data_IF_704919327654
#
_entry.id   IF_704919327654
#
_cell.length_a   1.000
_cell.length_b   1.000
_cell.length_c   1.000
_cell.angle_alpha   90.00
_cell.angle_beta   90.00
_cell.angle_gamma   90.00
#
_symmetry.space_group_name_H-M   'P 1'
#
loop_
_entity.id
_entity.type
_entity.pdbx_description
1 polymer ?
#
# COMPACT_ATOMS: atom_id res chain seq x y z
N UNK A 1 -42.95 -17.78 24.68
CA UNK A 1 -43.61 -18.08 25.64
C UNK A 1 -42.41 -18.82 26.12
N UNK A 2 -42.41 -18.71 27.95
CA UNK A 2 -41.34 -19.06 28.28
C UNK A 2 -41.74 -19.53 29.68
N UNK A 3 -41.75 -20.54 30.49
CA UNK A 3 -42.18 -21.10 32.00
C UNK A 3 -41.41 -21.76 32.60
N UNK A 4 -40.90 -22.08 34.01
CA UNK A 4 -39.94 -20.66 34.78
C UNK A 4 -38.96 -21.61 35.68
N UNK A 5 -38.59 -20.66 36.71
CA UNK A 5 -37.89 -21.61 38.11
C UNK A 5 -37.05 -22.07 38.23
N UNK A 6 -36.11 -21.59 39.85
CA UNK A 6 -36.80 -20.62 40.82
C UNK A 6 -35.31 -20.20 41.52
N UNK A 7 -35.23 -19.51 42.88
CA UNK A 7 -34.09 -18.84 43.34
C UNK A 7 -34.12 -19.41 44.45
N UNK A 8 -32.69 -19.25 45.38
CA UNK A 8 -32.61 -19.24 46.65
C UNK A 8 -31.30 -18.27 47.21
N UNK A 9 -32.01 -17.64 47.92
CA UNK A 9 -31.23 -16.52 48.66
C UNK A 9 -30.41 -16.96 50.26
N UNK A 10 -29.99 -15.92 50.60
CA UNK A 10 -29.75 -15.24 51.98
C UNK A 10 -28.47 -14.93 52.09
N UNK A 11 -27.42 -14.35 53.05
CA UNK A 11 -28.37 -13.11 53.75
C UNK A 11 -27.89 -12.02 54.58
N UNK A 12 -28.38 -10.91 55.02
CA UNK A 12 -28.57 -9.77 56.05
C UNK A 12 -27.15 -9.13 56.50
N UNK A 13 -26.73 -8.25 56.67
CA UNK A 13 -27.48 -7.71 57.85
C UNK A 13 -27.11 -5.81 57.45
N UNK A 14 -28.58 -5.33 57.28
CA UNK A 14 -28.09 -3.43 57.75
C UNK A 14 -27.92 -3.37 59.80
N UNK A 15 -28.01 -2.05 60.28
CA UNK A 15 -28.78 -0.91 59.67
C UNK A 15 -28.21 0.84 59.94
N UNK A 16 -28.69 2.01 59.38
CA UNK A 16 -29.43 3.17 60.11
C UNK A 16 -28.04 4.15 60.72
N UNK A 17 -28.08 5.03 60.10
CA UNK A 17 -29.01 7.12 59.93
C UNK A 17 -28.75 7.90 60.56
N UNK A 18 -28.69 9.27 60.02
CA UNK A 18 -28.72 10.48 60.60
C UNK A 18 -27.51 10.95 60.57
N UNK A 19 -27.91 12.62 60.67
CA UNK A 19 -28.56 13.78 59.93
C UNK A 19 -27.57 15.38 59.43
N UNK A 20 -28.50 15.81 58.72
CA UNK A 20 -28.45 17.07 59.01
C UNK A 20 -27.61 17.90 58.72
N UNK A 21 -26.99 18.91 58.03
CA UNK A 21 -27.56 20.52 57.41
C UNK A 21 -26.74 21.31 57.00
N UNK A 22 -26.48 22.09 55.91
CA UNK A 22 -26.95 23.42 55.97
C UNK A 22 -27.20 24.33 54.53
N UNK A 23 -27.51 25.01 54.01
CA UNK A 23 -27.78 25.42 53.12
C UNK A 23 -26.81 27.01 52.69
N UNK A 24 -26.93 27.19 51.41
CA UNK A 24 -26.92 28.72 50.66
C UNK A 24 -25.74 28.92 49.76
N UNK A 25 -25.72 29.65 48.82
CA UNK A 25 -27.00 30.16 47.72
C UNK A 25 -25.85 30.37 46.34
N UNK A 26 -26.21 30.25 45.36
CA UNK A 26 -25.98 31.01 43.98
C UNK A 26 -25.08 31.27 43.19
N UNK A 27 -24.06 31.23 42.20
CA UNK A 27 -23.10 31.71 41.61
C UNK A 27 -23.06 30.91 39.96
N UNK A 28 -24.12 31.31 38.74
CA UNK A 28 -23.71 30.61 37.57
C UNK A 28 -22.38 31.79 37.33
N UNK A 29 -21.91 30.57 36.45
CA UNK A 29 -20.76 31.08 34.86
C UNK A 29 -20.77 29.93 34.09
N UNK A 30 -21.30 30.23 33.13
CA UNK A 30 -20.64 28.76 31.66
C UNK A 30 -19.22 28.70 31.93
N UNK A 31 -18.73 27.74 31.59
CA UNK A 31 -16.99 27.69 31.21
C UNK A 31 -17.04 26.02 30.17
N UNK A 32 -16.65 26.48 28.97
CA UNK A 32 -16.46 25.21 28.45
C UNK A 32 -15.24 24.18 28.81
N UNK A 33 -15.39 22.94 29.26
CA UNK A 33 -14.21 21.71 29.86
C UNK A 33 -13.67 21.36 28.30
N UNK A 34 -12.39 22.42 28.26
CA UNK A 34 -11.34 21.80 27.65
C UNK A 34 -10.15 21.10 28.67
N UNK A 35 -10.45 19.84 28.54
CA UNK A 35 -9.73 18.56 29.57
C UNK A 35 -8.07 18.54 28.84
N UNK A 36 -7.71 19.57 29.37
CA UNK A 36 -6.66 19.14 29.52
C UNK A 36 -5.60 18.27 30.58
N UNK A 37 -5.75 17.29 30.63
CA UNK A 37 -4.79 16.41 31.56
C UNK A 37 -3.61 16.74 31.57
N UNK A 38 -2.87 17.59 32.07
CA UNK A 38 -1.69 17.03 32.67
C UNK A 38 -0.94 16.22 33.03
N UNK A 39 -0.11 15.60 31.79
CA UNK A 39 0.94 14.29 32.76
C UNK A 39 2.35 14.53 32.56
N UNK A 40 2.88 14.33 33.83
CA UNK A 40 4.14 14.17 33.75
C UNK A 40 5.07 13.35 32.87
N UNK A 41 6.10 12.99 33.20
CA UNK A 41 6.90 12.22 31.89
C UNK A 41 7.36 11.01 33.00
N UNK A 42 6.66 9.88 33.46
CA UNK A 42 7.21 8.36 33.50
C UNK A 42 6.73 7.41 32.76
N UNK A 43 7.63 6.90 31.37
CA UNK A 43 7.59 5.68 31.01
C UNK A 43 6.87 4.28 31.89
N UNK A 44 6.05 3.97 30.76
CA UNK A 44 5.76 2.04 31.30
C UNK A 44 6.33 1.77 30.11
N UNK A 45 6.58 0.27 30.48
CA UNK A 45 7.40 -0.08 29.75
C UNK A 45 6.12 -0.57 28.10
N UNK A 46 6.88 -0.09 26.99
CA UNK A 46 5.86 -0.28 25.78
C UNK A 46 6.12 0.57 24.90
N UNK A 47 6.07 1.66 24.89
CA UNK A 47 6.21 2.95 23.90
C UNK A 47 7.00 2.68 22.72
N UNK A 48 6.77 3.26 21.63
CA UNK A 48 7.64 2.78 20.17
C UNK A 48 9.06 3.29 20.57
N UNK A 49 9.48 2.49 19.99
CA UNK A 49 11.42 2.41 20.06
C UNK A 49 11.61 3.99 19.00
N UNK A 50 12.21 4.59 19.38
CA UNK A 50 12.89 5.52 18.39
C UNK A 50 14.30 5.18 17.86
N UNK A 51 14.43 5.24 16.59
CA UNK A 51 15.01 4.94 15.64
C UNK A 51 14.84 5.77 14.42
N UNK A 52 16.17 6.14 13.72
CA UNK A 52 16.61 7.18 12.69
C UNK A 52 17.02 6.15 11.77
N UNK A 53 16.01 6.11 10.64
CA UNK A 53 16.10 5.26 9.44
C UNK A 53 17.98 5.62 8.87
N UNK A 54 18.65 6.36 9.16
CA UNK A 54 20.05 6.23 8.97
C UNK A 54 21.27 6.67 10.03
N UNK A 55 20.29 6.37 11.29
CA UNK A 55 21.15 6.94 12.40
C UNK A 55 22.70 6.18 12.62
N UNK A 56 23.08 5.29 11.57
CA UNK A 56 24.62 4.72 11.29
C UNK A 56 25.09 5.05 9.59
N UNK A 57 24.65 5.77 9.01
CA UNK A 57 24.67 6.38 7.47
C UNK A 57 25.22 7.55 7.39
N UNK A 58 24.84 8.51 8.88
CA UNK A 58 25.48 9.94 8.11
C UNK A 58 26.87 10.29 8.98
N UNK A 59 27.35 9.20 9.71
CA UNK A 59 28.80 9.25 10.66
C UNK A 59 29.80 8.84 9.36
N UNK A 60 29.60 8.29 8.56
CA UNK A 60 30.87 7.55 7.97
C UNK A 60 31.60 8.56 6.99
N UNK A 61 31.22 10.40 7.12
CA UNK A 61 31.76 11.06 6.38
C UNK A 61 32.54 12.57 7.02
N UNK A 62 32.31 12.30 8.51
CA UNK A 62 33.04 13.14 9.15
C UNK A 62 33.76 13.11 9.86
N UNK A 63 34.50 11.90 9.48
CA UNK A 63 35.86 11.75 10.06
C UNK A 63 37.21 11.36 8.91
N UNK A 64 37.55 12.75 8.29
CA UNK A 64 38.64 13.02 7.73
C UNK A 64 38.73 14.41 7.21
N UNK A 65 39.62 15.20 7.25
CA UNK A 65 40.31 16.25 6.89
C UNK A 65 41.43 17.21 8.10
N UNK A 66 42.35 17.52 8.76
CA UNK A 66 42.72 17.93 9.70
C UNK A 66 44.00 18.90 8.72
N UNK A 67 43.66 20.21 8.67
CA UNK A 67 44.22 21.24 8.47
C UNK A 67 45.21 21.43 7.01
N UNK A 68 45.02 22.66 6.66
CA UNK A 68 45.70 23.17 5.33
C UNK A 68 45.85 24.34 5.52
N UNK A 69 46.26 25.70 6.44
CA UNK A 69 46.04 26.95 6.08
C UNK A 69 46.58 27.45 4.38
N UNK A 70 45.95 28.64 3.88
CA UNK A 70 46.42 29.44 2.92
C UNK A 70 45.45 30.28 2.04
N UNK A 71 45.09 31.51 2.56
CA UNK A 71 45.12 33.02 2.00
C UNK A 71 43.49 33.51 1.02
N UNK A 72 43.71 33.96 1.16
CA UNK A 72 42.36 35.41 0.85
C UNK A 72 42.89 35.57 -0.92
N UNK A 73 42.45 35.99 -1.86
CA UNK A 73 42.01 37.05 -2.42
C UNK A 73 40.48 37.39 -2.86
N UNK A 74 40.19 38.79 -2.82
CA UNK A 74 38.81 39.07 -3.74
C UNK A 74 38.72 39.39 -4.96
N UNK A 75 37.71 39.50 -5.82
CA UNK A 75 37.22 40.20 -6.74
C UNK A 75 36.17 40.10 -7.08
N UNK A 76 35.60 41.41 -7.01
CA UNK A 76 34.23 41.69 -6.79
C UNK A 76 33.08 41.42 -8.28
N UNK A 77 32.02 42.09 -8.57
CA UNK A 77 30.83 41.50 -8.95
C UNK A 77 30.54 42.28 -10.52
N UNK A 78 29.98 41.53 -11.51
CA UNK A 78 29.77 42.13 -12.89
C UNK A 78 28.14 41.88 -12.92
N UNK A 79 27.39 43.01 -12.53
CA UNK A 79 26.02 43.51 -13.04
C UNK A 79 26.58 43.40 -14.78
N UNK A 80 24.82 42.82 -15.43
CA UNK A 80 24.30 43.72 -16.87
C UNK A 80 23.45 42.15 -17.06
N UNK A 81 22.65 42.49 -17.57
CA UNK A 81 21.19 43.81 -17.79
C UNK A 81 19.79 42.99 -18.33
N UNK A 82 18.42 43.55 -17.42
CA UNK A 82 17.42 42.78 -18.24
C UNK A 82 17.11 43.78 -19.52
N UNK A 83 16.33 43.14 -20.30
CA UNK A 83 15.02 43.63 -20.83
C UNK A 83 13.91 42.35 -21.11
N UNK A 84 12.63 42.95 -21.66
CA UNK A 84 11.31 42.13 -21.50
C UNK A 84 11.08 41.56 -22.54
N UNK A 85 9.96 40.60 -22.47
CA UNK A 85 8.97 40.56 -23.66
C UNK A 85 7.57 40.34 -23.28
N UNK A 86 6.71 41.06 -23.85
CA UNK A 86 5.32 41.57 -23.51
C UNK A 86 4.40 40.45 -23.65
N UNK A 87 3.10 40.76 -23.38
CA UNK A 87 2.20 39.56 -23.10
C UNK A 87 1.22 40.09 -24.29
N UNK A 88 0.64 38.94 -24.83
CA UNK A 88 -0.37 38.58 -25.96
C UNK A 88 -1.45 38.15 -25.58
N UNK A 89 -2.85 38.43 -24.97
CA UNK A 89 -4.14 37.56 -24.38
C UNK A 89 -4.81 37.77 -25.94
N UNK A 90 -5.46 36.64 -25.98
CA UNK A 90 -6.65 35.99 -26.84
C UNK A 90 -7.21 34.67 -27.02
N UNK A 91 -8.59 34.52 -25.99
CA UNK A 91 -9.49 34.01 -26.12
C UNK A 91 -9.95 33.03 -27.01
N UNK A 92 -10.90 32.19 -26.33
CA UNK A 92 -11.62 31.60 -27.41
C UNK A 92 -11.74 30.59 -27.89
N UNK A 93 -12.55 29.03 -27.83
CA UNK A 93 -13.51 29.20 -28.57
C UNK A 93 -14.23 27.21 -27.75
N UNK A 94 -15.53 27.32 -27.38
CA UNK A 94 -16.32 26.33 -26.88
C UNK A 94 -17.26 26.59 -27.76
N UNK A 95 -18.09 25.19 -27.74
CA UNK A 95 -19.22 24.56 -28.53
C UNK A 95 -19.04 24.33 -29.97
N UNK A 96 -19.55 24.00 -30.58
CA UNK A 96 -21.06 22.93 -30.38
C UNK A 96 -21.26 21.33 -31.26
N UNK A 97 -21.68 20.83 -30.61
CA UNK A 97 -22.52 20.00 -31.30
C UNK A 97 -23.46 19.80 -32.41
N UNK A 98 -24.16 18.90 -33.64
CA UNK A 98 -25.59 18.27 -33.49
C UNK A 98 -26.05 18.81 -35.27
N UNK A 99 -26.02 16.81 -35.59
CA UNK A 99 -27.12 16.58 -36.22
C UNK A 99 -27.41 17.19 -37.63
N UNK A 100 -27.42 16.16 -38.95
CA UNK A 100 -28.10 15.98 -39.78
C UNK A 100 -28.42 14.38 -39.99
N UNK A 101 -29.80 14.16 -40.04
CA UNK A 101 -30.58 13.17 -40.21
C UNK A 101 -31.49 13.82 -42.06
N UNK A 102 -31.86 12.57 -42.36
CA UNK A 102 -32.81 12.53 -43.28
C UNK A 102 -32.56 12.73 -44.62
N UNK A 103 -32.81 12.13 -46.06
CA UNK A 103 -34.34 11.45 -46.25
C UNK A 103 -33.82 10.62 -47.13
N UNK A 104 -34.33 9.34 -47.31
CA UNK A 104 -34.72 8.45 -48.84
C UNK A 104 -35.39 8.97 -50.17
N UNK A 105 -35.38 8.42 -50.87
CA UNK A 105 -36.96 7.56 -51.04
C UNK A 105 -36.66 6.37 -52.22
N UNK A 106 -37.88 5.55 -52.29
CA UNK A 106 -38.19 4.02 -52.55
C UNK A 106 -38.17 4.18 -54.13
N UNK A 107 -37.87 2.82 -54.92
CA UNK A 107 -38.84 2.66 -56.17
C UNK A 107 -38.68 0.85 -56.22
N UNK A 108 -39.68 0.28 -56.21
CA UNK A 108 -40.10 -1.11 -56.69
C UNK A 108 -39.75 -1.33 -57.78
N UNK A 109 -39.43 -3.05 -58.26
CA UNK A 109 -39.58 -3.88 -58.50
C UNK A 109 -38.67 -4.79 -59.44
N UNK A 110 -38.88 -6.19 -60.24
CA UNK A 110 -38.73 -7.55 -59.21
C UNK A 110 -37.83 -8.72 -59.86
N UNK A 111 -37.19 -9.12 -59.31
CA UNK A 111 -36.26 -10.28 -59.56
C UNK A 111 -36.66 -11.66 -58.62
N UNK A 112 -36.50 -12.97 -59.15
CA UNK A 112 -37.07 -14.52 -57.86
C UNK A 112 -35.73 -15.25 -57.83
N UNK A 113 -35.43 -15.60 -56.69
CA UNK A 113 -35.07 -15.93 -55.60
C UNK A 113 -33.84 -16.86 -55.57
N UNK A 114 -32.66 -16.51 -55.68
CA UNK A 114 -31.85 -17.66 -55.33
C UNK A 114 -31.40 -17.99 -53.76
N UNK A 115 -31.60 -19.08 -53.49
CA UNK A 115 -31.73 -19.85 -52.24
C UNK A 115 -30.10 -19.18 -51.53
N UNK A 116 -30.63 -18.84 -50.43
CA UNK A 116 -29.73 -18.49 -49.24
C UNK A 116 -29.70 -19.50 -48.39
N UNK A 117 -28.36 -19.93 -48.26
CA UNK A 117 -28.31 -20.97 -47.15
C UNK A 117 -28.40 -20.41 -45.71
N UNK A 118 -29.07 -21.03 -44.85
CA UNK A 118 -29.59 -20.92 -43.49
C UNK A 118 -28.72 -20.58 -42.81
N UNK A 119 -28.39 -19.21 -41.81
CA UNK A 119 -27.26 -19.24 -40.71
C UNK A 119 -27.17 -20.10 -39.84
N UNK A 120 -26.52 -21.05 -39.78
CA UNK A 120 -26.22 -21.65 -38.35
C UNK A 120 -25.86 -20.73 -36.86
N UNK A 121 -27.15 -21.21 -35.84
CA UNK A 121 -27.30 -20.87 -34.96
C UNK A 121 -26.27 -20.46 -34.54
N UNK A 122 -25.39 -19.54 -33.56
CA UNK A 122 -24.36 -19.32 -32.99
C UNK A 122 -24.31 -20.76 -31.68
N UNK A 123 -23.67 -21.18 -32.12
CA UNK A 123 -22.81 -22.54 -30.92
C UNK A 123 -23.18 -21.36 -29.43
N UNK A 124 -23.56 -22.14 -28.89
CA UNK A 124 -23.28 -21.06 -27.28
C UNK A 124 -21.90 -21.44 -26.99
N UNK A 125 -21.19 -20.27 -26.78
CA UNK A 125 -20.19 -20.35 -26.45
C UNK A 125 -20.38 -20.79 -24.86
N UNK A 126 -19.64 -21.55 -24.87
CA UNK A 126 -19.53 -22.48 -22.98
C UNK A 126 -18.54 -21.37 -22.04
N UNK A 127 -19.11 -20.35 -21.83
CA UNK A 127 -18.55 -19.81 -20.55
C UNK A 127 -17.85 -20.62 -19.76
N UNK A 128 -16.41 -20.94 -19.62
CA UNK A 128 -16.58 -21.85 -18.33
C UNK A 128 -17.19 -22.02 -17.47
N UNK A 129 -17.42 -22.89 -16.68
CA UNK A 129 -18.22 -23.10 -15.47
C UNK A 129 -17.25 -22.66 -14.19
N UNK A 130 -16.69 -21.92 -14.07
CA UNK A 130 -16.04 -20.87 -12.93
C UNK A 130 -16.62 -20.44 -11.81
N UNK A 131 -16.27 -21.03 -10.91
CA UNK A 131 -16.88 -21.28 -9.64
C UNK A 131 -17.26 -19.47 -9.36
N UNK A 132 -18.28 -19.37 -8.88
CA UNK A 132 -18.25 -18.02 -8.55
C UNK A 132 -17.98 -17.87 -6.92
N UNK A 133 -17.01 -17.55 -6.52
CA UNK A 133 -16.49 -17.39 -5.19
C UNK A 133 -17.14 -16.51 -4.71
N UNK A 134 -17.70 -15.05 -4.74
CA UNK A 134 -18.44 -14.35 -3.85
C UNK A 134 -19.69 -14.78 -3.45
N UNK A 135 -20.45 -15.65 -3.74
CA UNK A 135 -21.41 -16.28 -4.04
C UNK A 135 -22.23 -16.51 -2.57
N UNK A 136 -20.91 -16.92 -1.54
CA UNK A 136 -21.32 -17.07 -0.19
C UNK A 136 -20.95 -15.61 0.75
N UNK A 137 -21.02 -14.72 -0.01
CA UNK A 137 -20.69 -13.16 0.38
C UNK A 137 -21.96 -12.13 0.13
N UNK A 138 -22.59 -12.82 -0.66
CA UNK A 138 -24.10 -11.87 -1.42
C UNK A 138 -24.37 -10.92 -0.22
N UNK A 139 -24.62 -11.92 1.08
CA UNK A 139 -26.00 -11.51 2.27
C UNK A 139 -25.03 -10.56 3.32
N UNK A 140 -23.57 -10.15 2.73
CA UNK A 140 -22.81 -9.68 3.83
C UNK A 140 -22.87 -7.98 2.82
N UNK A 141 -23.44 -6.96 3.65
CA UNK A 141 -23.51 -5.51 3.02
C UNK A 141 -21.63 -5.13 3.47
N UNK A 142 -21.13 -5.56 4.24
CA UNK A 142 -19.67 -5.18 4.19
C UNK A 142 -18.55 -6.03 3.32
N UNK A 143 -19.13 -7.52 2.42
CA UNK A 143 -18.28 -7.70 1.44
C UNK A 143 -18.26 -6.82 -0.18
N UNK A 144 -19.55 -6.28 -0.43
CA UNK A 144 -19.53 -5.99 -1.70
C UNK A 144 -19.66 -7.58 -2.37
N UNK A 145 -19.95 -7.94 -2.34
CA UNK A 145 -19.80 -9.23 -3.49
C UNK A 145 -20.04 -8.91 -4.78
N UNK A 146 -21.11 -8.26 -4.81
CA UNK A 146 -22.17 -7.96 -6.07
C UNK A 146 -21.36 -7.04 -7.03
N UNK A 147 -20.11 -5.94 -6.50
CA UNK A 147 -19.11 -5.95 -7.46
C UNK A 147 -18.05 -6.15 -7.45
N UNK A 148 -17.72 -7.49 -6.98
CA UNK A 148 -16.00 -7.53 -6.34
C UNK A 148 -15.68 -8.09 -7.89
N UNK A 149 -16.32 -8.77 -8.79
CA UNK A 149 -15.59 -8.49 -9.92
C UNK A 149 -15.11 -7.03 -10.78
N UNK A 150 -15.92 -6.31 -10.60
CA UNK A 150 -16.21 -5.08 -11.09
C UNK A 150 -14.72 -4.11 -10.77
N UNK A 151 -14.92 -4.48 -9.55
CA UNK A 151 -13.34 -4.10 -8.30
C UNK A 151 -12.55 -3.96 -9.49
N UNK A 152 -12.02 -5.45 -9.20
CA UNK A 152 -10.77 -5.84 -9.38
C UNK A 152 -10.40 -5.81 -10.85
N UNK A 153 -11.77 -5.53 -12.25
CA UNK A 153 -11.68 -5.17 -13.24
C UNK A 153 -10.65 -3.95 -13.48
N UNK A 154 -11.37 -3.15 -12.72
CA UNK A 154 -10.87 -1.85 -12.57
C UNK A 154 -9.70 -1.87 -11.78
N UNK A 155 -9.06 -2.16 -10.71
CA UNK A 155 -8.02 -2.21 -10.01
C UNK A 155 -7.13 -2.83 -11.69
N UNK A 156 -7.38 -3.64 -12.26
CA UNK A 156 -6.18 -4.02 -12.89
C UNK A 156 -6.10 -3.03 -14.27
N UNK A 157 -6.94 -2.43 -14.79
CA UNK A 157 -6.98 -1.04 -15.62
C UNK A 157 -6.32 -0.05 -15.00
N UNK A 158 -6.77 0.39 -13.62
CA UNK A 158 -5.46 1.16 -13.35
C UNK A 158 -4.22 0.97 -12.79
N UNK A 159 -3.94 0.07 -13.12
CA UNK A 159 -2.67 -0.58 -12.00
C UNK A 159 -1.51 -0.15 -13.58
N UNK A 160 -2.14 -0.12 -15.02
CA UNK A 160 -1.30 0.74 -16.09
C UNK A 160 -0.63 1.97 -15.86
N UNK A 161 -1.34 2.77 -15.12
CA UNK A 161 -1.22 4.25 -14.90
C UNK A 161 -0.17 4.20 -14.03
N UNK A 162 0.06 3.24 -13.08
CA UNK A 162 0.93 3.36 -11.98
C UNK A 162 2.36 2.52 -12.06
N UNK A 163 2.69 1.96 -13.44
CA UNK A 163 3.88 1.92 -13.80
C UNK A 163 5.45 2.38 -13.55
N UNK A 164 5.74 1.89 -12.70
CA UNK A 164 7.08 3.12 -12.54
C UNK A 164 8.48 2.86 -13.41
N UNK A 165 9.35 3.92 -14.13
CA UNK A 165 9.97 3.64 -14.88
C UNK A 165 11.47 3.12 -14.02
N UNK A 166 12.46 2.57 -14.35
CA UNK A 166 13.81 2.86 -13.85
C UNK A 166 14.41 4.43 -13.67
N UNK A 167 14.12 4.98 -12.37
CA UNK A 167 13.92 6.23 -11.93
C UNK A 167 14.95 6.58 -10.88
N UNK A 168 15.93 5.45 -10.61
CA UNK A 168 17.45 5.35 -9.93
C UNK A 168 18.26 5.69 -10.09
N UNK A 169 18.51 6.08 -11.76
CA UNK A 169 19.24 6.78 -12.84
C UNK A 169 18.97 8.16 -12.54
N UNK A 170 17.78 8.76 -12.52
CA UNK A 170 17.47 10.35 -12.10
C UNK A 170 17.93 10.83 -10.47
N UNK A 171 18.24 9.87 -9.69
CA UNK A 171 18.67 10.31 -8.41
C UNK A 171 19.94 10.70 -7.85
N UNK A 172 20.85 11.31 -8.35
CA UNK A 172 22.08 11.49 -8.15
C UNK A 172 22.72 11.50 -6.66
N UNK A 173 21.85 11.70 -5.56
CA UNK A 173 22.37 11.05 -4.12
C UNK A 173 21.79 10.51 -4.09
N UNK A 174 20.77 9.34 -4.12
CA UNK A 174 19.70 8.05 -3.51
C UNK A 174 19.73 7.17 -3.95
N UNK A 175 20.72 5.90 -3.38
CA UNK A 175 20.91 4.37 -4.44
C UNK A 175 19.16 3.59 -4.42
N UNK A 176 19.65 2.58 -4.95
CA UNK A 176 18.51 1.35 -4.45
C UNK A 176 18.69 0.80 -2.95
N UNK A 177 20.07 0.87 -2.46
CA UNK A 177 20.26 0.47 -1.31
C UNK A 177 19.76 1.38 -0.45
N UNK A 178 19.99 2.58 -0.35
CA UNK A 178 19.46 3.71 0.78
C UNK A 178 17.78 3.38 1.13
N UNK A 179 16.95 3.06 -0.39
CA UNK A 179 15.74 2.72 -0.68
C UNK A 179 15.18 1.63 -0.34
N UNK A 180 16.19 0.37 -0.11
CA UNK A 180 15.76 -0.65 0.88
C UNK A 180 15.86 -0.31 2.11
N UNK A 181 16.98 0.40 2.85
CA UNK A 181 16.36 0.63 4.33
C UNK A 181 15.85 1.74 4.70
N UNK A 182 15.42 2.97 3.67
CA UNK A 182 14.15 3.23 4.21
C UNK A 182 12.83 2.43 4.85
N UNK A 183 12.82 1.45 3.36
CA UNK A 183 11.67 0.29 3.05
C UNK A 183 11.68 -0.59 4.44
N UNK A 184 13.15 -1.07 4.99
CA UNK A 184 12.98 -1.96 6.36
C UNK A 184 12.44 -1.07 7.48
N UNK A 185 12.89 -0.06 7.75
CA UNK A 185 11.98 1.19 8.51
C UNK A 185 11.37 1.21 8.34
N UNK A 186 10.44 1.67 7.25
CA UNK A 186 8.80 1.88 7.29
C UNK A 186 8.75 0.25 7.73
N UNK A 187 8.70 -0.96 7.41
CA UNK A 187 8.54 -1.68 8.06
C UNK A 187 7.94 -1.88 9.63
N UNK A 188 9.84 -1.51 9.97
CA UNK A 188 9.50 -1.22 11.43
C UNK A 188 8.10 -0.13 12.63
N UNK A 189 8.23 0.66 11.18
CA UNK A 189 7.17 1.77 11.87
C UNK A 189 5.92 1.05 11.45
N UNK A 190 5.12 0.51 10.18
CA UNK A 190 4.13 -0.33 10.54
C UNK A 190 3.96 -0.88 11.27
N UNK A 191 4.87 -1.79 12.12
CA UNK A 191 5.00 -2.79 12.77
C UNK A 191 4.36 -1.52 14.46
N UNK A 192 5.14 -0.79 14.44
CA UNK A 192 4.84 0.07 15.98
C UNK A 192 3.82 0.44 16.13
N UNK A 193 3.21 1.16 15.31
CA UNK A 193 2.19 1.85 14.93
C UNK A 193 0.68 0.42 14.26
N UNK A 194 1.11 -0.72 14.63
CA UNK A 194 0.18 -1.94 14.32
C UNK A 194 -0.51 -1.14 13.33
N UNK A 195 -0.55 -0.82 12.13
CA UNK A 195 -1.07 0.00 11.15
C UNK A 195 -1.15 -1.60 9.91
N UNK A 196 -2.30 -1.80 9.03
CA UNK A 196 -2.29 -2.25 8.18
C UNK A 196 -1.48 -2.59 7.32
N UNK A 197 -1.24 -3.82 6.86
CA UNK A 197 -0.63 -3.91 5.50
C UNK A 197 -0.79 -3.20 4.31
N UNK A 198 -1.77 -3.20 4.09
CA UNK A 198 -2.74 -1.95 3.06
C UNK A 198 -1.64 -0.57 2.94
N UNK A 199 -1.23 -0.33 3.88
CA UNK A 199 -1.25 0.92 4.20
C UNK A 199 0.59 1.25 4.12
N UNK A 200 1.08 0.12 4.43
CA UNK A 200 2.41 -0.52 4.38
C UNK A 200 3.08 -0.14 2.61
N UNK A 201 2.28 -0.88 1.92
CA UNK A 201 2.31 -1.19 0.66
C UNK A 201 1.80 0.45 0.00
N UNK A 202 1.22 0.87 -0.02
CA UNK A 202 0.49 2.25 -0.39
C UNK A 202 1.67 3.42 0.06
N UNK A 203 2.16 3.64 1.00
CA UNK A 203 3.07 4.25 1.41
C UNK A 203 4.91 4.11 0.80
N UNK A 204 4.95 2.48 0.34
CA UNK A 204 6.37 2.53 -0.22
C UNK A 204 6.22 2.62 -1.47
N UNK A 205 4.92 2.46 -2.16
CA UNK A 205 4.34 2.81 -4.20
C UNK A 205 4.53 4.85 -3.65
N UNK A 206 4.02 5.43 -2.83
CA UNK A 206 3.87 6.91 -2.79
C UNK A 206 5.51 7.49 -2.94
N UNK A 207 6.27 6.99 -1.65
CA UNK A 207 7.71 7.10 -1.80
C UNK A 207 8.42 6.90 -3.35
N UNK A 208 7.86 5.99 -4.21
CA UNK A 208 8.71 5.78 -5.44
C UNK A 208 8.15 6.22 -6.59
N UNK A 209 6.70 6.74 -6.37
CA UNK A 209 6.38 7.42 -7.59
C UNK A 209 6.49 9.19 -7.30
N UNK A 210 7.06 9.51 -6.03
CA UNK A 210 7.42 11.01 -5.88
C UNK A 210 8.75 10.89 -6.29
N UNK A 211 9.74 9.62 -5.99
CA UNK A 211 10.81 10.08 -6.17
C UNK A 211 10.95 9.84 -7.65
N UNK A 212 10.42 9.60 -8.89
CA UNK A 212 9.98 9.78 -10.18
C UNK A 212 10.27 10.67 -10.24
N UNK A 213 9.29 11.63 -9.91
CA UNK A 213 9.05 13.08 -10.58
C UNK A 213 10.36 13.97 -9.91
N UNK A 214 10.71 13.81 -8.47
CA UNK A 214 11.40 14.80 -7.45
C UNK A 214 13.22 13.84 -7.26
N UNK A 215 13.81 14.86 -7.90
CA UNK A 215 15.04 14.78 -6.87
C UNK A 215 15.42 15.26 -5.58
N UNK A 216 15.73 14.33 -5.05
CA UNK A 216 15.65 14.07 -3.86
C UNK A 216 16.89 13.83 -3.12
N UNK A 217 17.48 14.40 -1.91
CA UNK A 217 18.92 14.15 -1.70
C UNK A 217 18.43 13.05 0.01
N UNK A 218 19.86 12.60 0.12
CA UNK A 218 19.97 11.59 1.30
C UNK A 218 19.20 12.00 2.57
N UNK A 219 19.55 12.64 2.85
CA UNK A 219 19.00 13.76 4.24
C UNK A 219 17.41 13.79 4.36
N UNK A 220 16.73 13.99 3.24
CA UNK A 220 15.31 13.82 2.92
C UNK A 220 14.61 12.54 2.56
N UNK A 221 15.38 11.88 2.67
CA UNK A 221 14.98 10.52 2.16
C UNK A 221 13.72 9.88 3.54
N UNK A 222 14.12 10.19 4.68
CA UNK A 222 13.32 9.57 5.84
C UNK A 222 12.18 10.46 6.04
N UNK A 223 12.51 11.52 5.69
CA UNK A 223 11.18 12.71 5.66
C UNK A 223 9.93 12.40 4.74
N UNK A 224 10.32 12.38 3.82
CA UNK A 224 9.52 11.49 2.01
C UNK A 224 9.00 9.98 2.75
N UNK A 225 9.97 9.18 3.37
CA UNK A 225 9.54 7.75 3.97
C UNK A 225 8.38 8.05 4.61
N UNK A 226 8.62 8.97 6.02
CA UNK A 226 7.40 9.25 7.19
C UNK A 226 6.15 9.92 6.90
N UNK A 227 6.42 11.02 5.46
CA UNK A 227 5.14 11.47 5.26
C UNK A 227 4.37 10.51 4.40
N UNK A 228 4.75 10.00 3.49
CA UNK A 228 4.29 9.11 2.86
C UNK A 228 3.42 7.79 3.61
N UNK A 229 4.17 7.29 4.76
CA UNK A 229 3.01 6.63 5.99
C UNK A 229 2.16 7.32 6.23
N UNK A 230 2.59 8.38 6.80
CA UNK A 230 1.42 9.25 7.06
C UNK A 230 0.16 9.38 6.04
N UNK A 231 0.56 10.46 5.17
CA UNK A 231 -0.75 9.81 3.95
C UNK A 231 -0.70 8.27 3.61
N UNK A 232 -0.66 7.71 3.62
CA UNK A 232 -1.38 6.42 3.47
C UNK A 232 -2.22 6.10 4.99
N UNK A 233 -1.94 6.30 5.68
CA UNK A 233 -2.57 6.05 6.83
C UNK A 233 -3.73 6.61 7.26
N UNK A 234 -3.50 8.16 6.67
CA UNK A 234 -4.90 9.16 6.54
C UNK A 234 -5.93 8.61 5.44
N UNK A 235 -5.49 7.73 4.69
CA UNK A 235 -6.32 7.15 3.16
C UNK A 235 -7.05 5.43 4.05
N UNK A 236 -6.18 4.57 4.71
CA UNK A 236 -6.21 3.44 4.15
C UNK A 236 -7.24 3.02 6.04
N UNK A 237 -6.75 4.08 6.72
CA UNK A 237 -6.36 3.75 8.52
C UNK A 237 -8.10 3.96 9.23
N UNK A 238 -8.64 3.77 9.86
CA UNK A 238 -9.90 3.97 10.63
C UNK A 238 -9.50 5.09 11.66
N UNK A 239 -8.41 4.86 11.91
CA UNK A 239 -7.64 5.73 13.33
C UNK A 239 -6.36 6.12 12.71
N UNK A 240 -5.67 7.10 11.61
CA UNK A 240 -4.39 7.27 11.70
C UNK A 240 -3.72 7.97 12.90
N UNK A 241 -2.19 7.42 12.77
CA UNK A 241 -1.20 8.44 13.83
C UNK A 241 -1.50 9.48 13.78
N UNK A 242 -1.05 10.36 14.67
CA UNK A 242 -1.24 12.18 14.73
C UNK A 242 0.28 12.51 13.75
N UNK A 243 0.48 13.81 13.59
CA UNK A 243 1.91 13.90 13.02
C UNK A 243 3.01 13.76 14.27
N UNK A 244 2.20 14.34 15.42
CA UNK A 244 3.32 14.48 16.68
C UNK A 244 3.86 12.74 17.02
N UNK A 245 3.09 12.11 16.74
CA UNK A 245 4.04 10.41 16.66
C UNK A 245 4.64 10.16 15.51
N UNK A 246 4.78 10.66 14.33
CA UNK A 246 5.87 10.71 13.00
C UNK A 246 6.99 11.51 13.46
N UNK A 247 6.87 12.69 14.28
CA UNK A 247 7.76 14.07 14.95
C UNK A 247 8.74 12.65 15.63
N UNK A 248 7.62 12.00 16.54
CA UNK A 248 8.62 11.41 17.53
C UNK A 248 9.60 9.71 17.22
N UNK A 249 8.39 9.15 16.26
CA UNK A 249 9.41 8.06 15.22
C UNK A 249 10.45 8.15 14.74
N UNK A 250 10.37 10.04 14.06
CA UNK A 250 11.64 10.15 13.80
C UNK A 250 12.79 10.71 14.69
N UNK A 251 12.65 10.47 15.89
CA UNK A 251 13.88 11.04 16.80
C UNK A 251 13.69 13.10 16.79
N UNK A 252 12.58 13.28 16.46
CA UNK A 252 12.32 15.03 16.36
C UNK A 252 13.21 15.15 15.41
N UNK A 253 14.14 14.40 14.41
CA UNK A 253 14.61 15.18 13.44
C UNK A 253 14.11 16.14 12.69
N UNK A 254 12.98 16.27 12.32
CA UNK A 254 12.36 17.07 11.56
C UNK A 254 10.98 18.07 12.37
N UNK A 255 10.90 19.58 12.07
CA UNK A 255 9.81 20.10 12.21
C UNK A 255 8.17 19.71 11.75
N UNK A 256 7.55 20.15 12.83
CA UNK A 256 6.18 19.92 12.36
C UNK A 256 5.41 20.85 11.07
N UNK A 257 6.44 21.91 10.72
CA UNK A 257 5.88 22.55 9.25
C UNK A 257 6.94 21.56 8.22
N UNK A 258 7.80 21.19 8.66
CA UNK A 258 8.35 20.57 7.30
C UNK A 258 7.96 19.22 7.08
N UNK A 259 7.22 18.39 8.07
CA UNK A 259 6.46 17.38 7.49
C UNK A 259 5.21 17.98 7.20
N UNK A 260 4.38 18.67 7.30
CA UNK A 260 2.97 19.55 6.63
C UNK A 260 3.78 19.64 5.09
N UNK A 261 4.57 20.70 5.00
CA UNK A 261 5.32 21.03 3.99
C UNK A 261 5.80 19.63 2.87
N UNK A 262 6.83 18.69 3.23
CA UNK A 262 6.79 17.40 2.52
C UNK A 262 5.22 16.66 2.03
N UNK A 263 4.42 17.14 3.06
CA UNK A 263 2.79 16.35 3.11
C UNK A 263 2.21 16.94 1.47
N UNK A 264 2.10 18.63 1.71
CA UNK A 264 1.51 18.97 0.79
C UNK A 264 3.06 18.85 -1.05
N UNK A 265 3.82 18.71 -0.66
CA UNK A 265 4.90 18.33 -1.84
C UNK A 265 4.17 17.27 -2.50
N UNK A 266 4.71 15.72 -1.82
CA UNK A 266 3.46 14.72 -2.38
C UNK A 266 2.48 14.15 -3.30
N UNK A 267 1.43 15.16 -2.18
CA UNK A 267 0.22 15.42 -2.82
C UNK A 267 0.23 15.77 -4.06
N UNK A 268 0.36 17.26 -4.15
CA UNK A 268 0.90 18.40 -5.50
C UNK A 268 1.39 17.39 -6.41
N UNK A 269 2.66 16.84 -6.10
CA UNK A 269 3.42 16.28 -7.26
C UNK A 269 3.20 14.75 -7.75
N UNK A 270 2.11 14.09 -7.01
CA UNK A 270 0.79 12.86 -7.14
C UNK A 270 -0.25 13.24 -7.59
N UNK A 271 -0.51 14.80 -7.91
CA UNK A 271 -1.63 15.32 -8.30
C UNK A 271 -3.36 14.76 -7.84
N UNK A 272 -2.64 14.28 -6.30
CA UNK A 272 -3.72 13.60 -5.80
C UNK A 272 -4.13 12.52 -6.24
N UNK A 273 -3.37 11.86 -6.94
CA UNK A 273 -4.15 10.64 -7.61
C UNK A 273 -3.30 9.27 -6.88
N UNK A 274 -3.36 8.88 -5.73
CA UNK A 274 -2.86 8.63 -4.54
C UNK A 274 -3.71 7.17 -4.37
N UNK A 275 -5.02 6.72 -5.21
CA UNK A 275 -5.36 5.54 -5.11
C UNK A 275 -4.92 4.62 -6.13
N UNK A 276 -3.59 3.97 -5.44
CA UNK A 276 -2.30 3.15 -6.29
C UNK A 276 -2.86 1.98 -5.76
N UNK A 277 -3.17 0.95 -7.17
CA UNK A 277 -3.51 -0.47 -6.82
C UNK A 277 -1.63 -1.14 -6.04
N UNK A 278 -1.91 -1.57 -5.19
CA UNK A 278 -1.48 -2.47 -4.61
C UNK A 278 -1.44 -4.01 -4.38
N UNK A 279 -0.36 -4.79 -4.56
CA UNK A 279 0.18 -6.13 -4.61
C UNK A 279 -1.01 -7.07 -3.59
N UNK A 280 -1.17 -6.51 -2.40
CA UNK A 280 -1.81 -7.27 -1.63
C UNK A 280 -3.43 -7.22 -1.23
N UNK A 281 -3.83 -6.07 -2.09
CA UNK A 281 -5.62 -6.49 -2.40
C UNK A 281 -5.60 -7.50 -3.36
N UNK A 282 -4.71 -7.62 -4.97
CA UNK A 282 -4.68 -8.63 -5.25
C UNK A 282 -4.61 -10.16 -4.41
N UNK A 283 -3.58 -10.02 -3.62
CA UNK A 283 -3.03 -11.38 -3.24
C UNK A 283 -4.36 -11.89 -2.13
N UNK A 284 -5.46 -11.45 -1.92
CA UNK A 284 -6.02 -11.73 -0.70
C UNK A 284 -7.50 -12.20 -1.42
N UNK A 285 -7.71 -11.67 -2.67
CA UNK A 285 -8.73 -11.84 -3.49
C UNK A 285 -8.27 -13.63 -4.55
N UNK A 286 -6.67 -13.20 -4.65
CA UNK A 286 -6.55 -14.78 -5.64
C UNK A 286 -6.18 -15.65 -4.29
N UNK A 287 -5.93 -15.29 -3.17
CA UNK A 287 -6.00 -16.59 -1.56
C UNK A 287 -7.60 -16.93 -1.49
N UNK A 288 -8.51 -16.28 -1.75
CA UNK A 288 -9.74 -16.21 -1.88
C UNK A 288 -10.18 -17.55 -2.78
N UNK A 289 -9.69 -17.21 -4.20
CA UNK A 289 -9.66 -18.09 -5.39
C UNK A 289 -9.38 -19.58 -4.81
N UNK A 290 -8.22 -19.86 -4.20
CA UNK A 290 -7.57 -20.81 -4.03
C UNK A 290 -8.17 -21.63 -2.55
N UNK A 291 -8.64 -21.02 -2.16
CA UNK A 291 -9.24 -21.33 -0.96
C UNK A 291 -8.28 -21.68 0.35
N UNK A 292 -7.14 -20.73 0.18
CA UNK A 292 -5.89 -20.67 0.99
C UNK A 292 -5.76 -20.51 2.35
N UNK A 293 -5.73 -21.31 3.28
CA UNK A 293 -6.07 -20.63 4.77
C UNK A 293 -4.93 -19.74 5.12
N UNK A 294 -5.35 -19.31 5.90
CA UNK A 294 -4.30 -18.30 6.61
C UNK A 294 -3.00 -18.33 6.77
N UNK A 295 -2.03 -19.71 7.23
CA UNK A 295 -1.06 -19.54 7.04
C UNK A 295 -0.24 -19.69 5.80
N UNK A 296 -0.74 -20.07 4.38
CA UNK A 296 -0.50 -19.66 2.84
C UNK A 296 -0.50 -18.25 3.00
N UNK A 297 -1.63 -17.91 2.98
CA UNK A 297 -2.15 -16.33 2.55
C UNK A 297 -1.09 -15.40 3.44
N UNK A 298 -0.37 -15.58 4.46
CA UNK A 298 0.46 -14.80 5.37
C UNK A 298 2.10 -15.41 4.69
N UNK A 299 2.65 -17.11 4.30
CA UNK A 299 3.35 -17.01 3.52
C UNK A 299 3.39 -16.22 2.24
N UNK A 300 2.57 -16.15 1.21
CA UNK A 300 2.09 -15.38 0.05
C UNK A 300 2.79 -13.76 0.46
N UNK A 301 1.99 -13.33 1.51
CA UNK A 301 2.15 -12.29 2.11
C UNK A 301 3.86 -11.83 2.44
N UNK A 302 3.98 -12.78 3.20
CA UNK A 302 5.64 -12.21 3.26
C UNK A 302 6.66 -12.55 2.06
N UNK A 303 6.39 -13.68 1.11
CA UNK A 303 6.68 -13.10 -0.16
C UNK A 303 7.02 -11.88 -0.65
N UNK A 304 5.45 -11.14 -0.81
CA UNK A 304 4.98 -9.75 -1.37
C UNK A 304 5.97 -9.13 -0.31
N UNK A 305 6.16 -9.19 0.97
CA UNK A 305 6.32 -7.71 1.57
C UNK A 305 8.01 -7.98 1.38
N UNK A 306 8.48 -9.07 1.08
CA UNK A 306 9.97 -9.04 0.97
C UNK A 306 10.45 -8.63 -0.36
N UNK A 307 9.11 -8.30 -1.61
CA UNK A 307 9.68 -7.87 -2.59
C UNK A 307 9.49 -5.61 -2.21
N UNK A 308 8.93 -5.29 -1.62
CA UNK A 308 9.29 -4.02 -1.26
C UNK A 308 10.79 -3.27 -0.66
N UNK A 309 11.49 -4.23 -0.53
CA UNK A 309 12.69 -3.76 -0.42
C UNK A 309 13.70 -3.92 -1.57
N UNK A 310 13.05 -4.66 -2.38
CA UNK A 310 14.02 -5.00 -3.66
C UNK A 310 13.56 -4.02 -4.76
N UNK A 311 14.20 -3.38 -5.31
CA UNK A 311 14.50 -1.98 -6.44
C UNK A 311 14.50 -2.25 -7.58
N UNK A 312 14.43 -3.88 -7.96
CA UNK A 312 14.16 -5.20 -8.89
C UNK A 312 12.92 -5.20 -9.67
N UNK A 313 11.83 -5.31 -8.14
CA UNK A 313 10.61 -5.29 -8.63
C UNK A 313 10.02 -4.57 -8.54
N UNK A 314 10.44 -3.14 -8.38
CA UNK A 314 9.15 -1.82 -8.16
C UNK A 314 8.42 -1.81 -9.37
N UNK A 315 9.01 -2.13 -10.74
CA UNK A 315 8.06 -2.15 -12.33
C UNK A 315 7.24 -3.59 -12.47
N UNK A 316 6.83 -4.39 -11.42
CA UNK A 316 6.55 -5.55 -11.62
C UNK A 316 4.90 -5.26 -11.41
N UNK A 317 3.92 -5.82 -12.13
CA UNK A 317 2.79 -5.32 -11.96
C UNK A 317 2.22 -5.96 -10.46
N UNK A 318 1.34 -5.25 -10.36
CA UNK A 318 0.74 -5.47 -8.71
C UNK A 318 0.04 -6.91 -8.88
N UNK A 319 -0.87 -6.95 -9.64
CA UNK A 319 -1.30 -8.31 -9.63
C UNK A 319 -0.56 -9.21 -10.11
N UNK A 320 -0.12 -9.11 -10.89
CA UNK A 320 1.42 -10.39 -11.37
C UNK A 320 2.16 -10.26 -10.17
N UNK A 321 2.90 -9.63 -9.31
CA UNK A 321 3.80 -10.10 -8.26
C UNK A 321 2.53 -11.04 -6.99
N UNK A 322 1.35 -10.20 -7.10
CA UNK A 322 0.47 -11.13 -6.13
C UNK A 322 0.21 -12.40 -6.62
N UNK A 323 -0.40 -12.97 -7.67
CA UNK A 323 -0.16 -14.41 -8.14
C UNK A 323 1.31 -15.09 -8.27
N UNK A 324 2.13 -14.43 -8.61
CA UNK A 324 3.30 -14.88 -8.11
C UNK A 324 3.54 -15.50 -7.39
N UNK A 325 3.44 -14.49 -5.87
CA UNK A 325 3.76 -14.45 -4.87
C UNK A 325 2.63 -15.98 -4.30
N UNK A 326 1.57 -16.10 -4.50
CA UNK A 326 0.65 -17.15 -4.20
C UNK A 326 0.59 -18.04 -5.00
N UNK A 327 0.90 -18.36 -5.98
CA UNK A 327 1.96 -19.43 -6.37
C UNK A 327 3.44 -20.30 -6.31
N UNK A 328 3.70 -19.52 -5.66
CA UNK A 328 5.41 -19.51 -5.15
C UNK A 328 4.80 -20.37 -3.76
N UNK A 329 3.93 -20.03 -3.27
CA UNK A 329 3.83 -20.22 -1.30
C UNK A 329 2.75 -21.77 -1.84
N UNK A 330 1.91 -21.39 -2.40
CA UNK A 330 0.81 -23.02 -2.75
C UNK A 330 2.12 -23.95 -3.07
N UNK A 331 2.48 -23.70 -3.97
CA UNK A 331 4.01 -24.70 -4.79
C UNK A 331 5.08 -25.29 -3.29
N UNK A 332 5.55 -24.00 -2.46
CA UNK A 332 5.96 -24.44 -1.35
C UNK A 332 5.31 -25.29 0.07
N UNK A 333 3.91 -25.01 0.19
CA UNK A 333 3.39 -25.73 0.64
C UNK A 333 2.60 -27.12 0.12
N UNK A 334 2.65 -27.37 -0.83
CA UNK A 334 2.48 -28.19 -1.98
C UNK A 334 0.90 -29.09 -1.96
N UNK A 335 0.15 -27.63 -2.21
CA UNK A 335 -1.31 -27.49 -2.04
C UNK A 335 -1.64 -27.56 -3.74
N UNK A 336 -1.08 -27.64 -4.42
CA UNK A 336 -1.30 -27.69 -5.74
C UNK A 336 -1.07 -26.70 -6.46
N UNK A 337 -1.19 -26.81 -8.23
CA UNK A 337 -0.64 -26.02 -9.13
C UNK A 337 -1.75 -24.36 -9.24
N UNK A 338 -1.83 -23.77 -10.54
CA UNK A 338 -2.58 -22.44 -10.88
C UNK A 338 -4.06 -23.03 -11.52
N UNK A 339 -4.71 -22.99 -10.75
CA UNK A 339 -6.21 -23.61 -11.53
C UNK A 339 -7.14 -22.77 -11.98
N UNK A 340 -7.58 -22.86 -12.76
CA UNK A 340 -8.61 -22.41 -13.71
C UNK A 340 -9.30 -21.28 -13.17
N UNK A 341 -9.91 -21.87 -11.70
CA UNK A 341 -10.41 -20.46 -11.15
C UNK A 341 -9.64 -19.28 -10.95
N UNK A 342 -8.37 -19.92 -10.42
CA UNK A 342 -7.14 -18.66 -10.09
C UNK A 342 -7.29 -17.92 -11.70
N UNK A 343 -6.93 -18.80 -12.61
CA UNK A 343 -6.45 -18.20 -14.34
C UNK A 343 -7.92 -17.32 -14.59
N UNK A 344 -9.19 -17.51 -14.00
CA UNK A 344 -9.71 -16.98 -14.97
C UNK A 344 -9.96 -15.23 -13.86
N UNK A 345 -9.82 -15.68 -12.26
CA UNK A 345 -9.90 -14.52 -11.58
C UNK A 345 -8.35 -13.52 -11.67
N UNK A 346 -7.50 -14.22 -12.05
CA UNK A 346 -5.74 -13.12 -11.95
C UNK A 346 -5.90 -12.91 -13.70
N UNK A 347 -6.63 -13.55 -14.35
CA UNK A 347 -6.28 -12.98 -15.77
C UNK A 347 -4.58 -13.97 -16.34
N UNK A 348 -3.74 -14.46 -15.78
CA UNK A 348 -2.59 -15.00 -15.73
C UNK A 348 -2.73 -16.68 -16.05
N UNK A 349 -1.94 -17.13 -17.01
CA UNK A 349 -1.90 -18.89 -16.98
C UNK A 349 -0.75 -18.41 -15.63
N UNK A 350 -0.88 -19.87 -15.54
CA UNK A 350 0.58 -20.45 -15.00
C UNK A 350 1.77 -20.19 -15.44
N UNK A 351 2.21 -20.15 -16.78
CA UNK A 351 3.49 -19.82 -17.56
C UNK A 351 3.91 -18.73 -17.23
N UNK A 352 2.47 -17.55 -17.80
CA UNK A 352 2.96 -15.86 -17.56
C UNK A 352 3.55 -15.61 -16.43
N UNK A 353 3.55 -16.56 -14.65
CA UNK A 353 4.31 -16.32 -13.85
C UNK A 353 5.45 -17.02 -13.17
N UNK A 354 5.81 -17.95 -14.21
CA UNK A 354 6.80 -18.97 -13.94
C UNK A 354 8.31 -18.12 -13.62
N UNK A 355 8.44 -16.80 -15.00
CA UNK A 355 9.90 -16.34 -14.93
C UNK A 355 9.44 -15.91 -13.17
N UNK A 356 8.64 -15.23 -12.63
CA UNK A 356 8.46 -14.39 -11.57
C UNK A 356 8.72 -14.69 -10.52
N UNK A 357 8.16 -16.24 -10.45
CA UNK A 357 7.96 -17.40 -9.46
C UNK A 357 9.41 -18.06 -9.12
N UNK A 358 10.11 -17.99 -10.27
CA UNK A 358 11.75 -18.51 -9.85
C UNK A 358 12.34 -17.27 -9.29
N UNK A 359 12.51 -15.91 -9.81
CA UNK A 359 13.05 -14.74 -9.05
C UNK A 359 12.65 -14.58 -7.69
N UNK A 360 11.27 -15.32 -7.39
CA UNK A 360 11.03 -14.99 -5.80
C UNK A 360 11.49 -15.98 -4.96
N UNK A 361 11.66 -17.02 -5.64
CA UNK A 361 12.32 -18.13 -4.98
C UNK A 361 14.33 -18.15 -4.81
N UNK A 362 14.61 -17.44 -5.37
CA UNK A 362 16.06 -16.73 -5.31
C UNK A 362 16.22 -16.06 -5.11
N UNK A 363 14.68 -15.29 -4.75
CA UNK A 363 15.08 -13.89 -3.73
C UNK A 363 15.41 -14.43 -1.76
N UNK A 364 14.53 -15.52 -1.96
CA UNK A 364 14.35 -15.82 -0.35
C UNK A 364 16.29 -16.65 -0.46
N UNK A 365 16.91 -17.28 -1.06
CA UNK A 365 18.48 -18.32 -0.72
C UNK A 365 18.96 -16.34 -0.31
N UNK A 366 19.01 -15.35 -0.44
CA UNK A 366 19.86 -14.64 -0.07
C UNK A 366 19.57 -14.49 1.33
N UNK A 367 20.88 -14.30 2.29
CA UNK A 367 21.27 -14.19 3.65
C UNK A 367 20.76 -12.35 3.54
N UNK A 368 20.04 -12.27 4.44
CA UNK A 368 19.60 -10.74 4.81
C UNK A 368 21.17 -9.85 5.00
N UNK A 369 21.10 -8.99 4.40
CA UNK A 369 22.06 -7.73 4.58
C UNK A 369 22.36 -7.45 5.93
N UNK A 370 22.78 -7.21 6.70
CA UNK A 370 23.10 -6.95 8.37
C UNK A 370 21.62 -5.94 8.72
N UNK A 371 21.46 -4.89 7.66
CA UNK A 371 20.82 -3.75 7.58
C UNK A 371 19.51 -4.21 7.49
N UNK A 372 18.84 -5.11 6.66
CA UNK A 372 17.54 -5.24 5.92
C UNK A 372 16.75 -6.71 6.32
N UNK A 373 16.44 -6.76 7.62
CA UNK A 373 16.49 -7.48 8.46
C UNK A 373 14.45 -7.67 9.64
N UNK A 374 13.96 -6.31 9.19
CA UNK A 374 12.56 -5.93 9.77
C UNK A 374 11.10 -6.93 8.69
N UNK A 375 11.46 -7.21 7.76
CA UNK A 375 10.51 -7.87 7.24
C UNK A 375 10.80 -9.63 7.45
N UNK A 376 11.84 -10.06 7.38
CA UNK A 376 12.32 -11.90 7.97
C UNK A 376 11.98 -11.79 9.64
N UNK A 377 12.40 -10.32 10.32
CA UNK A 377 12.07 -10.39 11.84
C UNK A 377 10.32 -10.43 11.78
N UNK A 378 9.94 -9.90 11.65
CA UNK A 378 8.27 -9.87 11.68
C UNK A 378 7.13 -11.14 11.39
N UNK A 379 7.84 -11.87 10.13
CA UNK A 379 7.26 -12.57 9.75
C UNK A 379 7.78 -14.07 10.31
N UNK A 380 9.09 -14.05 11.13
CA UNK A 380 9.22 -15.07 11.98
C UNK A 380 8.67 -14.94 12.97
N UNK A 381 7.92 -14.34 13.69
CA UNK A 381 7.20 -14.16 14.61
C UNK A 381 5.64 -15.78 15.04
N UNK A 382 5.40 -16.13 15.60
CA UNK A 382 4.33 -16.60 16.14
C UNK A 382 2.89 -16.72 15.17
N UNK A 383 3.24 -15.13 15.51
CA UNK A 383 1.48 -14.64 15.31
C UNK A 383 1.63 -15.04 13.48
N UNK A 384 2.51 -14.60 13.03
CA UNK A 384 2.75 -14.47 11.88
C UNK A 384 2.75 -16.15 11.41
N UNK A 385 2.74 -17.14 11.72
CA UNK A 385 3.14 -18.62 10.91
C UNK A 385 4.44 -19.64 11.29
N UNK A 386 5.51 -17.96 12.00
CA UNK A 386 6.86 -18.21 11.81
C UNK A 386 7.24 -18.41 10.18
N UNK A 387 6.32 -17.91 9.25
CA UNK A 387 6.57 -18.29 7.82
C UNK A 387 8.15 -18.05 7.08
N UNK A 388 8.49 -16.61 7.64
CA UNK A 388 9.76 -16.68 6.95
C UNK A 388 11.23 -17.83 7.52
N UNK A 389 10.77 -18.63 8.19
CA UNK A 389 11.42 -19.97 8.47
C UNK A 389 11.63 -20.88 7.32
N UNK A 390 10.60 -20.80 6.20
CA UNK A 390 9.94 -21.51 5.23
C UNK A 390 11.54 -21.54 4.49
N UNK A 391 11.78 -22.89 4.06
CA UNK A 391 13.21 -23.00 3.05
C UNK A 391 12.90 -22.79 1.72
N UNK A 392 13.56 -22.11 0.97
CA UNK A 392 13.44 -21.97 -0.50
C UNK A 392 13.16 -23.50 -1.15
N UNK A 393 12.64 -22.93 -2.08
CA UNK A 393 12.22 -24.47 -3.11
C UNK A 393 13.55 -24.48 -3.92
N UNK A 394 14.16 -25.74 -4.05
CA UNK A 394 15.38 -26.54 -4.60
C UNK A 394 14.70 -26.11 -6.22
N UNK A 395 15.66 -25.16 -7.24
CA UNK A 395 15.76 -24.94 -8.55
C UNK A 395 15.41 -25.77 -9.23
N UNK A 396 15.75 -26.58 -9.46
CA UNK A 396 15.42 -28.06 -10.11
C UNK A 396 13.81 -28.48 -9.64
N UNK A 397 13.65 -28.62 -8.42
CA UNK A 397 12.14 -29.20 -8.17
C UNK A 397 11.55 -28.12 -7.91
N UNK A 398 11.39 -26.91 -8.04
CA UNK A 398 10.73 -26.10 -8.73
C UNK A 398 10.26 -25.89 -10.36
N UNK A 399 11.31 -26.16 -11.25
CA UNK A 399 11.43 -25.82 -12.50
C UNK A 399 10.57 -27.28 -12.92
N UNK A 400 10.17 -28.46 -12.54
CA UNK A 400 9.75 -29.64 -12.82
C UNK A 400 8.22 -29.31 -12.53
N UNK A 401 8.09 -29.26 -11.27
CA UNK A 401 6.58 -28.58 -10.81
C UNK A 401 5.86 -27.66 -11.85
N UNK A 402 6.74 -26.49 -12.42
CA UNK A 402 6.16 -25.74 -13.00
C UNK A 402 6.10 -26.10 -14.22
N UNK A 403 6.72 -27.15 -14.68
CA UNK A 403 6.28 -27.60 -16.34
C UNK A 403 5.49 -28.75 -16.16
N UNK A 404 5.06 -29.18 -15.12
CA UNK A 404 4.16 -30.18 -15.19
C UNK A 404 2.40 -29.57 -14.93
#
# INVERSE_FOLDING_TARGET
>A
MPVPRNTKTLGTKQPRAGKVGTVTENGKSEKEESCQAKRSPSSPQGGPKKRSAFGDITNAHKSQTVMGKKETVKAGPRKVQKAPVVLGVVKNNEINLKKSMKKTPLTETPAEPKKVPVPEKPVPVQIPTVEDIDKEQLSDPYASAEYAKEIFDYMREREEKFVLPNYMEKQPDISGDMRAILVDWMVEVQENFELNHETLYLAVKLVDHYLVEVVSMRDKLQLIGSTAILIASKFEERCPPCVDDFLYICDDAYKREELIAMEMSILRTLKFDINIPIPYRFLRRFAKCARANMETLTLARFLCEMTLQEYDYVRESPSKLAASCLLLALTMRNLGGWTPTLEYYSGYCSQDLHPLVKRLNFLLTYQPHDKLKAVRTKYSHRVFFEVAKATPMDMLKLEEILKS
#
